data_IF_816474210356
#
_entry.id   IF_816474210356
#
_cell.length_a   1.000
_cell.length_b   1.000
_cell.length_c   1.000
_cell.angle_alpha   90.00
_cell.angle_beta   90.00
_cell.angle_gamma   90.00
#
_symmetry.space_group_name_H-M   'P 1'
#
loop_
_entity.id
_entity.type
_entity.pdbx_description
1 polymer ?
#
# COMPACT_ATOMS: atom_id res chain seq x y z
N UNK A 1 0.39 -8.47 17.70
CA UNK A 1 1.59 -8.15 16.26
C UNK A 1 0.56 -7.91 15.07
N UNK A 2 1.13 -7.04 14.53
CA UNK A 2 0.36 -6.18 13.50
C UNK A 2 1.03 -6.99 12.19
N UNK A 3 0.75 -8.16 12.09
CA UNK A 3 1.54 -9.11 10.80
C UNK A 3 1.54 -8.41 9.11
N UNK A 4 2.77 -7.47 9.15
CA UNK A 4 2.61 -6.98 7.69
C UNK A 4 2.70 -8.08 6.57
N UNK A 5 2.92 -9.39 7.44
CA UNK A 5 3.29 -10.72 6.37
C UNK A 5 1.70 -10.87 5.85
N UNK A 6 0.70 -10.58 6.18
CA UNK A 6 -0.58 -10.13 5.93
C UNK A 6 -0.59 -10.17 4.16
N UNK A 7 0.00 -9.15 3.73
CA UNK A 7 0.28 -7.93 2.53
C UNK A 7 0.88 -8.65 1.58
N UNK A 8 -0.06 -9.06 0.82
CA UNK A 8 0.46 -9.21 -1.29
C UNK A 8 1.79 -8.31 -1.20
N UNK A 9 2.72 -8.59 -1.81
CA UNK A 9 4.00 -8.00 -2.34
C UNK A 9 3.39 -6.52 -3.39
N UNK A 10 2.97 -6.86 -3.72
CA UNK A 10 2.35 -5.36 -4.59
C UNK A 10 1.11 -4.55 -3.48
N UNK A 11 0.89 -4.89 -3.00
CA UNK A 11 0.34 -4.25 -1.54
C UNK A 11 1.09 -3.67 -0.96
N UNK A 12 2.23 -3.96 -0.52
CA UNK A 12 3.52 -3.23 0.33
C UNK A 12 4.46 -2.54 -0.49
N UNK A 13 4.37 -3.20 -2.11
CA UNK A 13 5.24 -1.83 -2.67
C UNK A 13 4.34 -0.69 -2.92
N UNK A 14 3.26 -0.94 -3.22
CA UNK A 14 2.56 0.19 -3.51
C UNK A 14 2.48 1.48 -2.32
N UNK A 15 2.02 0.78 -1.20
CA UNK A 15 1.87 1.58 0.02
C UNK A 15 3.57 2.50 0.35
N UNK A 16 4.93 1.66 -0.25
CA UNK A 16 5.79 2.03 -0.08
C UNK A 16 6.71 3.04 -1.08
N UNK A 17 5.53 3.09 -2.54
CA UNK A 17 5.97 4.09 -3.13
C UNK A 17 5.08 5.39 -2.89
N UNK A 18 4.01 5.24 -2.38
CA UNK A 18 3.24 6.37 -1.76
C UNK A 18 4.23 7.10 -0.20
N UNK A 19 4.96 6.50 0.25
CA UNK A 19 5.91 7.16 1.35
C UNK A 19 6.79 7.89 0.84
N UNK A 20 7.14 7.64 -0.78
CA UNK A 20 8.16 7.99 -1.40
C UNK A 20 7.74 9.58 -1.90
N UNK A 21 6.36 9.63 -1.97
CA UNK A 21 5.49 10.61 -2.45
C UNK A 21 4.87 10.49 -3.83
N UNK A 22 4.81 9.26 -4.54
CA UNK A 22 4.84 9.06 -5.44
C UNK A 22 3.30 8.78 -5.80
N UNK A 23 2.66 9.56 -7.17
CA UNK A 23 1.11 9.24 -6.92
C UNK A 23 0.85 8.12 -7.65
N UNK A 24 -0.63 7.50 -7.41
CA UNK A 24 -1.03 6.36 -8.09
C UNK A 24 -1.25 6.22 -9.10
N UNK A 25 -0.80 7.37 -10.13
CA UNK A 25 -0.83 7.28 -11.67
C UNK A 25 1.01 6.91 -12.10
N UNK A 26 1.84 6.98 -11.22
CA UNK A 26 2.98 6.79 -11.24
C UNK A 26 3.29 5.40 -11.05
N UNK A 27 2.58 4.82 -9.51
CA UNK A 27 2.89 3.87 -9.55
C UNK A 27 2.05 2.84 -10.44
N UNK A 28 0.87 3.36 -10.77
CA UNK A 28 0.21 1.81 -11.72
C UNK A 28 0.82 2.39 -13.28
N UNK A 29 1.69 2.76 -13.23
CA UNK A 29 3.06 3.10 -14.70
C UNK A 29 3.89 1.96 -14.19
N UNK A 30 4.67 2.10 -13.00
CA UNK A 30 6.05 1.45 -12.29
C UNK A 30 5.36 -0.46 -12.22
N UNK A 31 4.39 -0.30 -11.95
CA UNK A 31 3.94 -1.72 -11.56
C UNK A 31 3.28 -2.35 -13.04
N UNK A 32 3.12 -1.53 -14.06
CA UNK A 32 2.20 -2.07 -15.40
C UNK A 32 0.59 -2.43 -15.14
N UNK A 33 -0.27 -1.74 -13.90
CA UNK A 33 -1.34 -1.39 -13.77
C UNK A 33 -2.50 -0.84 -14.07
N UNK A 34 -3.37 -0.74 -14.31
CA UNK A 34 -4.10 0.55 -13.82
C UNK A 34 -4.13 1.11 -12.40
N UNK A 35 -4.77 2.17 -12.49
CA UNK A 35 -4.88 3.18 -11.15
C UNK A 35 -6.06 2.40 -10.44
N UNK A 36 -6.99 2.08 -11.24
CA UNK A 36 -8.40 1.10 -10.37
C UNK A 36 -7.82 0.35 -9.47
N UNK A 37 -6.75 -1.05 -10.44
CA UNK A 37 -5.82 -1.77 -9.32
C UNK A 37 -5.38 -1.85 -8.40
N UNK A 38 -5.23 -0.19 -8.14
CA UNK A 38 -3.59 -0.05 -7.47
C UNK A 38 -4.80 0.81 -6.89
N UNK A 39 -5.63 1.08 -6.46
CA UNK A 39 -6.69 2.06 -5.88
C UNK A 39 -7.33 0.61 -4.98
N UNK A 40 -7.80 -0.55 -5.49
CA UNK A 40 -8.62 -1.81 -5.50
C UNK A 40 -7.42 -2.48 -4.06
N UNK A 41 -5.81 -2.58 -4.78
CA UNK A 41 -5.00 -3.10 -3.87
C UNK A 41 -4.55 -2.35 -2.71
N UNK A 42 -4.71 -0.99 -2.51
CA UNK A 42 -4.14 -0.30 -1.02
C UNK A 42 -5.75 -0.42 -0.46
N UNK A 43 -6.77 -0.28 -0.98
CA UNK A 43 -7.85 -0.64 0.07
C UNK A 43 -7.89 -1.96 0.82
N UNK A 44 -7.96 -2.83 -0.03
CA UNK A 44 -7.45 -4.39 0.27
C UNK A 44 -6.51 -4.53 1.28
N UNK A 45 -5.39 -3.54 1.17
CA UNK A 45 -4.15 -3.22 2.20
C UNK A 45 -4.91 -2.81 3.48
N UNK A 46 -5.24 -1.82 3.50
CA UNK A 46 -5.83 -0.57 4.57
C UNK A 46 -7.32 -1.55 5.06
N UNK A 47 -7.73 -2.44 4.97
CA UNK A 47 -9.05 -3.80 5.44
C UNK A 47 -7.52 -4.47 6.41
N UNK A 48 -6.97 -5.15 5.56
CA UNK A 48 -6.00 -6.15 6.17
C UNK A 48 -5.38 -5.66 7.36
N UNK A 49 -4.66 -4.11 6.91
CA UNK A 49 -3.89 -3.80 8.26
C UNK A 49 -4.79 -3.06 9.57
N UNK A 50 -5.93 -3.33 8.63
CA UNK A 50 -7.19 -2.18 10.06
C UNK A 50 -6.43 -0.94 10.11
N UNK A 51 -6.29 -0.54 9.17
CA UNK A 51 -6.12 1.35 9.12
C UNK A 51 -7.33 2.16 8.45
N UNK A 52 -7.56 3.10 9.02
CA UNK A 52 -8.43 4.12 9.16
C UNK A 52 -7.77 5.26 7.45
N UNK A 53 -6.52 5.08 7.19
CA UNK A 53 -6.08 5.96 6.17
C UNK A 53 -4.82 5.21 5.73
N UNK A 54 -4.48 5.75 4.14
CA UNK A 54 -3.64 5.31 3.54
C UNK A 54 -1.99 6.15 4.40
N UNK A 55 -2.45 7.04 5.07
CA UNK A 55 -1.06 7.53 6.42
C UNK A 55 -0.73 6.04 7.11
N UNK A 56 -1.99 6.11 7.87
CA UNK A 56 -2.09 5.10 8.75
C UNK A 56 -1.36 3.72 8.26
N UNK A 57 -1.85 3.36 7.51
CA UNK A 57 -0.79 1.86 6.70
C UNK A 57 0.34 2.33 6.27
N UNK A 58 0.99 3.14 6.04
CA UNK A 58 2.23 3.53 5.50
C UNK A 58 2.59 3.51 7.02
N UNK A 59 2.50 4.26 8.44
CA UNK A 59 2.83 4.12 9.46
C UNK A 59 2.84 2.67 9.78
N UNK A 60 2.32 2.02 9.60
CA UNK A 60 1.80 0.78 10.42
C UNK A 60 3.17 -0.36 9.59
N UNK A 61 3.41 -0.76 8.35
CA UNK A 61 4.52 -1.04 7.76
C UNK A 61 5.85 -0.84 7.90
N UNK A 62 6.03 1.18 8.56
CA UNK A 62 7.53 1.28 9.17
C UNK A 62 7.40 0.98 10.40
N UNK A 63 6.48 0.56 11.36
CA UNK A 63 6.58 -0.13 12.71
C UNK A 63 7.40 -1.54 12.72
N UNK A 64 7.44 -1.83 11.20
CA UNK A 64 7.92 -3.62 10.91
C UNK A 64 9.55 -3.27 10.48
N UNK A 65 9.85 -2.11 9.79
CA UNK A 65 11.28 -2.20 9.23
C UNK A 65 12.30 -2.15 10.14
#
# INVERSE_FOLDING_TARGET
>A
MMDTSKLCPLQLASLRWLKQSRTLEEIARIEDRTVVDIERCLQDALVLLGADSIEAAIRMIEKTA
#
